data_IF_871824268022
#
_entry.id   IF_871824268022
#
_cell.length_a   1.000
_cell.length_b   1.000
_cell.length_c   1.000
_cell.angle_alpha   90.00
_cell.angle_beta   90.00
_cell.angle_gamma   90.00
#
_symmetry.space_group_name_H-M   'P 1'
#
loop_
_entity.id
_entity.type
_entity.pdbx_description
1 polymer ?
#
# COMPACT_ATOMS: atom_id res chain seq x y z
N UNK A 1 -6.83 -11.54 16.66
CA UNK A 1 -8.07 -10.43 15.92
C UNK A 1 -9.36 -11.12 15.11
N UNK A 2 -10.48 -11.77 15.30
CA UNK A 2 -11.27 -11.68 14.22
C UNK A 2 -11.11 -11.23 13.16
N UNK A 3 -11.77 -11.67 11.98
CA UNK A 3 -11.72 -10.92 10.68
C UNK A 3 -12.39 -9.64 10.50
N UNK A 4 -11.39 -8.81 10.22
CA UNK A 4 -11.53 -7.21 10.25
C UNK A 4 -12.69 -6.87 9.07
N UNK A 5 -13.80 -6.46 9.81
CA UNK A 5 -15.12 -5.84 9.37
C UNK A 5 -15.03 -4.98 8.29
N UNK A 6 -15.34 -5.53 7.32
CA UNK A 6 -14.98 -4.56 5.59
C UNK A 6 -16.24 -3.37 5.88
N UNK A 7 -15.88 -2.01 5.44
CA UNK A 7 -17.02 -0.88 5.25
C UNK A 7 -16.58 -0.67 3.71
N UNK A 8 -17.82 -0.27 2.95
CA UNK A 8 -17.85 -0.26 1.69
C UNK A 8 -16.82 0.85 0.99
N UNK A 9 -16.02 1.68 0.57
CA UNK A 9 -14.95 1.89 -0.12
C UNK A 9 -14.20 2.65 0.74
N UNK A 10 -13.95 1.89 1.43
CA UNK A 10 -12.69 2.03 2.87
C UNK A 10 -11.35 1.20 2.67
N UNK A 11 -10.64 1.61 2.63
CA UNK A 11 -8.98 0.96 2.63
C UNK A 11 -8.76 0.88 3.99
N UNK A 12 -7.79 -0.01 4.59
CA UNK A 12 -6.76 0.33 5.69
C UNK A 12 -5.56 -0.06 5.67
N UNK A 13 -5.21 0.14 6.65
CA UNK A 13 -3.69 -0.44 6.89
C UNK A 13 -3.17 -0.14 8.27
N UNK A 14 -2.51 -1.21 8.69
CA UNK A 14 -1.62 -1.47 10.41
C UNK A 14 -0.78 -0.22 9.96
N UNK A 15 -0.37 0.05 11.37
CA UNK A 15 0.06 1.02 12.01
C UNK A 15 1.79 0.41 12.13
N UNK A 16 1.49 -0.47 12.69
CA UNK A 16 2.96 -1.46 12.88
C UNK A 16 2.64 -2.63 12.78
N UNK A 17 3.77 -3.26 12.36
CA UNK A 17 3.82 -4.87 11.71
C UNK A 17 5.15 -5.56 12.48
N UNK A 18 4.17 -6.51 13.45
CA UNK A 18 5.53 -7.45 13.55
C UNK A 18 6.97 -7.70 12.85
N UNK A 19 7.86 -8.06 13.65
CA UNK A 19 9.31 -9.09 12.66
C UNK A 19 8.67 -9.99 12.03
N UNK A 20 9.08 -10.29 10.65
CA UNK A 20 8.87 -11.99 9.99
C UNK A 20 7.13 -11.27 9.18
N UNK A 21 6.58 -10.60 9.83
CA UNK A 21 5.39 -10.05 8.90
C UNK A 21 5.64 -10.14 7.14
N UNK A 22 4.86 -10.47 6.52
CA UNK A 22 4.86 -11.24 4.87
C UNK A 22 3.59 -10.27 4.73
N UNK A 23 4.16 -9.32 3.68
CA UNK A 23 2.74 -8.79 2.87
C UNK A 23 3.39 -9.00 1.38
N UNK A 24 2.14 -8.92 0.47
CA UNK A 24 2.20 -8.87 -1.11
C UNK A 24 1.44 -7.69 -1.72
N UNK A 25 2.62 -7.22 -2.62
CA UNK A 25 1.55 -6.08 -3.94
C UNK A 25 0.62 -7.12 -4.65
N UNK A 26 -0.01 -5.99 -5.06
CA UNK A 26 -0.99 -7.24 -5.89
C UNK A 26 -1.54 -5.48 -7.19
N UNK A 27 -1.08 -6.17 -8.49
CA UNK A 27 -1.23 -4.81 -9.44
C UNK A 27 -2.56 -4.45 -9.30
N UNK A 28 -2.35 -3.28 -10.08
CA UNK A 28 -3.98 -2.66 -10.51
C UNK A 28 -4.62 -3.57 -11.70
N UNK A 29 -6.00 -3.40 -11.54
CA UNK A 29 -6.40 -3.84 -13.01
C UNK A 29 -5.82 -3.11 -14.53
N UNK A 30 -5.09 -3.75 -15.42
CA UNK A 30 -4.46 -3.24 -16.68
C UNK A 30 -3.25 -3.02 -16.46
N UNK A 31 -2.45 -3.48 -15.18
CA UNK A 31 -1.49 -3.29 -15.06
C UNK A 31 -0.75 -4.99 -14.44
N UNK A 32 0.16 -5.37 -15.10
CA UNK A 32 0.73 -6.67 -14.70
C UNK A 32 2.25 -6.43 -13.85
N UNK A 33 2.50 -7.19 -13.41
CA UNK A 33 4.06 -7.42 -12.79
C UNK A 33 5.09 -7.71 -13.35
N UNK A 34 6.35 -6.72 -13.91
CA UNK A 34 7.28 -6.86 -14.33
C UNK A 34 7.79 -8.75 -14.53
N UNK A 35 7.91 -9.23 -15.69
CA UNK A 35 8.52 -10.70 -15.32
C UNK A 35 9.52 -10.79 -14.22
N UNK A 36 9.80 -12.35 -14.12
CA UNK A 36 10.98 -12.17 -12.98
C UNK A 36 11.12 -11.33 -11.64
N UNK A 37 10.24 -10.35 -11.37
CA UNK A 37 10.28 -9.44 -10.15
C UNK A 37 9.35 -10.51 -8.92
N UNK A 38 10.18 -10.12 -7.64
CA UNK A 38 9.23 -10.27 -6.51
C UNK A 38 8.26 -9.53 -5.90
N UNK A 39 7.07 -9.85 -5.46
CA UNK A 39 5.84 -9.22 -4.84
C UNK A 39 5.71 -8.85 -3.41
N UNK A 40 6.89 -9.69 -2.66
CA UNK A 40 6.67 -9.38 -1.52
C UNK A 40 8.05 -8.92 -0.87
N UNK A 41 7.09 -8.54 0.49
CA UNK A 41 7.93 -7.77 0.85
C UNK A 41 7.64 -8.59 2.61
N UNK A 42 9.31 -8.25 3.89
CA UNK A 42 9.01 -8.80 5.00
C UNK A 42 9.87 -7.75 6.00
N UNK A 43 9.03 -7.83 7.09
CA UNK A 43 9.54 -6.73 7.92
C UNK A 43 10.50 -7.86 8.58
N UNK A 44 12.01 -7.38 8.41
CA UNK A 44 13.35 -7.97 9.08
C UNK A 44 13.84 -7.15 10.12
N UNK A 45 14.80 -7.88 10.99
CA UNK A 45 15.09 -7.03 12.28
C UNK A 45 16.97 -6.46 11.36
N UNK A 46 17.24 -5.26 11.72
CA UNK A 46 18.22 -4.25 11.28
C UNK A 46 19.03 -3.70 12.89
N UNK A 47 20.11 -3.24 12.42
CA UNK A 47 20.84 -2.40 13.74
C UNK A 47 20.05 -1.50 13.99
N UNK A 48 19.73 -0.60 13.06
CA UNK A 48 18.66 0.43 13.29
C UNK A 48 16.92 -0.19 13.70
N UNK A 49 16.82 -1.07 13.83
CA UNK A 49 15.57 -1.55 14.34
C UNK A 49 15.28 -2.35 13.13
N UNK A 50 13.19 -2.38 13.36
CA UNK A 50 12.74 -3.29 12.38
C UNK A 50 12.48 -2.48 10.86
N UNK A 51 12.90 -2.86 9.73
CA UNK A 51 12.67 -2.70 8.54
C UNK A 51 12.05 -3.57 7.42
N UNK A 52 11.50 -3.20 6.70
CA UNK A 52 10.73 -4.02 5.37
C UNK A 52 12.41 -3.93 4.51
N UNK A 53 12.09 -5.38 4.07
CA UNK A 53 12.92 -5.73 2.70
C UNK A 53 12.05 -5.67 1.55
N UNK A 54 12.36 -4.82 0.77
CA UNK A 54 12.08 -4.44 -0.38
C UNK A 54 13.12 -5.35 -1.50
N UNK A 55 12.21 -5.91 -2.39
CA UNK A 55 13.02 -6.54 -3.72
C UNK A 55 12.28 -5.59 -4.95
N UNK A 56 13.36 -5.57 -6.15
CA UNK A 56 12.97 -4.68 -7.21
C UNK A 56 11.15 -5.32 -7.50
N UNK A 57 10.48 -4.53 -7.67
CA UNK A 57 8.97 -4.75 -8.49
C UNK A 57 8.58 -3.10 -8.35
N UNK A 58 7.99 -3.56 -9.88
CA UNK A 58 6.67 -2.74 -10.62
C UNK A 58 5.72 -3.43 -11.40
N UNK A 59 5.15 -2.54 -11.49
CA UNK A 59 3.91 -2.62 -12.25
C UNK A 59 3.29 -2.20 -13.54
N UNK A 60 3.55 -2.89 -14.89
CA UNK A 60 3.80 -2.10 -16.25
C UNK A 60 2.79 -2.78 -16.67
N UNK A 61 2.38 -1.16 -17.54
CA UNK A 61 0.71 -1.15 -18.41
C UNK A 61 0.53 -2.57 -19.11
N UNK A 62 -0.22 -3.14 -19.53
CA UNK A 62 -0.29 -4.41 -20.30
C UNK A 62 -0.57 -4.31 -21.44
N UNK A 63 -0.59 -2.94 -21.95
CA UNK A 63 -0.37 -2.50 -23.52
C UNK A 63 1.04 -2.34 -23.71
N UNK A 64 1.84 -2.28 -23.15
CA UNK A 64 3.04 -2.25 -23.38
C UNK A 64 3.34 -3.44 -24.13
N UNK A 65 2.97 -4.24 -22.80
CA UNK A 65 3.50 -6.06 -23.23
C UNK A 65 3.21 -6.19 -24.78
N UNK A 66 1.84 -5.59 -24.90
CA UNK A 66 1.12 -6.21 -26.05
C UNK A 66 2.00 -5.47 -27.41
N UNK A 67 2.62 -4.52 -27.15
CA UNK A 67 3.24 -3.50 -27.93
C UNK A 67 4.63 -4.31 -28.72
N UNK A 68 5.06 -5.20 -27.85
CA UNK A 68 6.32 -5.95 -27.81
C UNK A 68 5.83 -6.95 -29.17
N UNK A 69 5.32 -7.17 -29.54
CA UNK A 69 5.18 -8.56 -31.05
C UNK A 69 6.40 -8.06 -31.89
N UNK A 70 7.21 -8.80 -32.69
CA UNK A 70 8.06 -8.66 -33.07
C UNK A 70 7.34 -7.61 -34.52
N UNK A 71 7.55 -6.48 -34.14
CA UNK A 71 7.44 -5.84 -35.88
C UNK A 71 8.50 -5.90 -36.67
N UNK A 72 8.54 -6.21 -38.00
CA UNK A 72 9.18 -5.98 -38.79
C UNK A 72 9.69 -4.85 -38.91
N UNK A 73 10.65 -3.93 -39.02
CA UNK A 73 11.42 -2.68 -39.47
C UNK A 73 10.37 -1.70 -40.47
N UNK A 74 10.28 -0.84 -39.94
CA UNK A 74 9.62 0.25 -40.96
C UNK A 74 11.06 1.90 -40.87
N UNK A 75 11.57 2.38 -40.88
CA UNK A 75 12.31 3.18 -40.80
C UNK A 75 11.55 4.37 -40.50
N UNK A 76 11.41 5.53 -39.49
CA UNK A 76 10.95 6.35 -39.80
C UNK A 76 11.53 7.79 -39.00
N UNK A 77 12.61 8.06 -39.23
CA UNK A 77 13.51 9.59 -38.40
C UNK A 77 12.31 10.21 -38.41
N UNK A 78 12.55 10.71 -37.12
CA UNK A 78 11.63 12.11 -37.10
C UNK A 78 12.08 12.56 -35.74
N UNK A 79 13.28 13.63 -35.11
CA UNK A 79 13.08 14.08 -33.73
C UNK A 79 11.42 15.43 -34.10
N UNK A 80 10.80 15.62 -32.96
CA UNK A 80 11.56 16.97 -32.60
C UNK A 80 12.37 17.30 -31.19
N UNK A 81 12.62 18.57 -31.02
CA UNK A 81 13.35 19.11 -29.61
C UNK A 81 12.54 19.10 -28.52
N UNK A 82 13.15 18.24 -27.44
CA UNK A 82 12.99 19.37 -26.24
C UNK A 82 12.29 20.80 -25.72
N UNK A 83 11.86 20.05 -24.54
CA UNK A 83 11.66 21.71 -23.58
C UNK A 83 10.21 21.07 -22.64
N UNK A 84 10.62 20.85 -21.27
CA UNK A 84 10.53 21.58 -20.27
C UNK A 84 10.42 21.06 -19.28
N UNK A 85 11.41 21.33 -17.58
CA UNK A 85 11.48 20.90 -16.71
C UNK A 85 10.93 19.76 -15.98
N UNK A 86 12.19 19.33 -15.72
CA UNK A 86 11.96 18.04 -14.16
C UNK A 86 11.16 18.71 -13.14
N UNK A 87 9.85 18.23 -12.13
CA UNK A 87 9.75 18.48 -10.86
C UNK A 87 10.80 17.39 -10.13
N UNK A 88 11.62 19.01 -9.09
CA UNK A 88 12.62 18.87 -7.55
C UNK A 88 12.34 17.57 -7.00
N UNK A 89 13.05 16.98 -6.11
CA UNK A 89 12.83 15.94 -5.14
C UNK A 89 12.07 16.64 -4.05
N UNK A 90 10.84 15.85 -4.01
CA UNK A 90 10.17 15.83 -2.89
C UNK A 90 10.60 15.50 -1.62
N UNK A 91 11.14 16.50 -0.78
CA UNK A 91 12.05 16.35 0.41
C UNK A 91 10.73 15.42 1.64
N UNK A 92 10.92 14.09 1.10
CA UNK A 92 10.22 13.68 2.27
C UNK A 92 10.39 14.10 3.67
N UNK A 93 9.09 14.28 4.37
CA UNK A 93 8.64 14.70 5.74
C UNK A 93 9.35 13.76 6.46
N UNK A 94 10.51 13.47 7.71
CA UNK A 94 10.89 12.85 8.25
C UNK A 94 9.47 12.76 9.37
N UNK A 95 8.60 12.00 9.05
CA UNK A 95 7.34 11.57 10.43
C UNK A 95 8.55 10.49 11.15
N UNK A 96 9.26 11.52 12.21
CA UNK A 96 8.99 10.53 13.35
C UNK A 96 9.48 9.27 13.49
N UNK A 97 11.08 8.54 13.19
CA UNK A 97 11.18 8.14 13.53
C UNK A 97 11.70 7.61 14.90
N UNK A 98 10.47 6.89 15.81
CA UNK A 98 10.62 6.12 16.94
C UNK A 98 9.70 4.50 16.49
N UNK A 99 10.61 4.02 15.91
CA UNK A 99 10.12 3.05 15.24
C UNK A 99 10.76 1.86 16.62
N UNK A 100 9.67 1.45 16.82
CA UNK A 100 9.83 0.38 18.43
C UNK A 100 10.50 -0.42 17.65
N UNK A 101 11.66 -1.42 18.74
CA UNK A 101 12.59 -2.09 18.25
C UNK A 101 12.39 -3.17 17.19
N UNK A 102 11.58 -3.32 17.39
CA UNK A 102 10.81 -4.94 16.89
C UNK A 102 9.59 -5.19 16.07
N UNK A 103 9.17 -3.60 15.23
CA UNK A 103 8.27 -3.57 14.32
C UNK A 103 8.36 -2.11 13.45
N UNK A 104 7.94 -2.91 11.95
CA UNK A 104 7.99 -2.51 10.83
C UNK A 104 7.10 -1.44 10.83
N UNK A 105 6.73 0.10 10.82
CA UNK A 105 5.89 1.08 10.39
C UNK A 105 5.22 0.49 8.39
N UNK A 106 4.06 1.53 8.51
CA UNK A 106 3.42 1.38 7.55
C UNK A 106 4.41 1.12 6.48
N UNK A 107 4.43 0.44 5.39
CA UNK A 107 5.22 -0.18 4.53
C UNK A 107 4.63 1.06 2.74
N UNK A 108 5.67 1.36 2.19
CA UNK A 108 5.50 2.17 1.20
C UNK A 108 4.70 2.00 0.44
N UNK A 109 3.85 3.06 -0.30
CA UNK A 109 2.97 2.83 -1.83
C UNK A 109 3.99 2.27 -2.70
N UNK A 110 3.24 1.53 -3.61
CA UNK A 110 4.07 1.46 -4.38
C UNK A 110 2.80 2.07 -5.85
N UNK A 111 3.71 2.28 -7.29
CA UNK A 111 2.44 2.85 -8.44
C UNK A 111 2.01 1.81 -8.97
N UNK A 112 0.24 1.99 -9.21
CA UNK A 112 -0.44 0.53 -9.88
C UNK A 112 -0.54 -0.64 -9.16
N UNK A 113 -0.51 -0.56 -7.49
CA UNK A 113 -0.45 -1.58 -6.61
C UNK A 113 -0.90 -1.13 -5.41
N UNK A 114 -1.78 -2.42 -5.18
CA UNK A 114 -2.23 -2.45 -3.74
C UNK A 114 -1.75 -3.33 -2.67
N UNK A 115 -1.49 -2.93 -1.65
CA UNK A 115 -1.18 -3.99 -0.82
C UNK A 115 -2.53 -5.59 -0.44
N UNK A 116 -2.23 -6.32 -0.87
CA UNK A 116 -3.03 -7.35 -0.66
C UNK A 116 -3.07 -7.66 1.34
N UNK A 117 -4.13 -7.46 1.47
CA UNK A 117 -4.96 -7.01 3.18
C UNK A 117 -4.06 -8.64 3.81
N UNK A 118 -3.39 -8.49 4.95
CA UNK A 118 -3.40 -9.39 6.09
C UNK A 118 -4.62 -10.08 6.43
N UNK A 119 -4.99 -11.51 6.66
CA UNK A 119 -5.92 -11.65 7.16
C UNK A 119 -5.55 -12.02 8.83
N UNK A 120 -4.02 -12.37 9.36
CA UNK A 120 -3.95 -12.28 10.29
C UNK A 120 -3.63 -10.69 11.04
N UNK A 121 -4.27 -10.48 12.88
CA UNK A 121 -3.59 -8.97 13.40
C UNK A 121 -3.50 -9.60 15.00
N UNK A 122 -3.35 -9.18 16.11
CA UNK A 122 -2.79 -9.58 17.38
C UNK A 122 -3.47 -8.33 17.75
N UNK A 123 -3.72 -8.64 19.02
CA UNK A 123 -4.59 -7.72 19.96
C UNK A 123 -3.33 -6.83 20.65
N UNK A 124 -3.69 -5.04 20.38
CA UNK A 124 -2.99 -4.36 20.30
C UNK A 124 -2.73 -3.72 19.15
N UNK A 125 -2.73 -4.12 18.19
CA UNK A 125 -2.87 -3.70 16.50
C UNK A 125 -3.69 -2.72 16.39
N UNK A 126 -3.87 -1.44 16.20
CA UNK A 126 -4.08 -0.35 15.40
C UNK A 126 -4.04 -0.84 14.10
N UNK A 127 -5.29 -0.57 13.06
CA UNK A 127 -5.78 -0.43 11.94
C UNK A 127 -6.38 0.98 11.65
N UNK A 128 -5.33 1.90 10.49
CA UNK A 128 -5.98 3.26 10.16
C UNK A 128 -6.71 3.00 9.09
N UNK A 129 -8.19 3.17 9.24
CA UNK A 129 -8.98 3.48 7.51
C UNK A 129 -9.08 4.75 6.81
N UNK A 130 -9.15 4.46 5.92
CA UNK A 130 -9.53 5.73 5.48
C UNK A 130 -10.47 5.34 3.96
N UNK A 131 -11.56 6.41 3.67
CA UNK A 131 -12.22 6.42 2.18
C UNK A 131 -11.28 6.38 1.00
N UNK A 132 -11.99 5.90 0.18
CA UNK A 132 -11.30 5.92 -1.25
C UNK A 132 -11.63 7.06 -2.10
N UNK A 133 -10.77 7.63 -2.68
CA UNK A 133 -10.91 8.86 -3.66
C UNK A 133 -12.22 8.52 -4.14
N UNK A 134 -13.05 9.91 -3.91
CA UNK A 134 -14.58 9.88 -4.56
C UNK A 134 -15.74 9.05 -3.76
N UNK A 135 -15.18 8.85 -2.28
CA UNK A 135 -15.88 8.29 -1.37
C UNK A 135 -16.44 8.58 -0.29
N UNK A 136 -15.09 10.30 0.00
CA UNK A 136 -15.01 10.99 0.99
C UNK A 136 -15.68 12.22 1.39
N UNK A 137 -16.82 12.04 0.67
CA UNK A 137 -17.43 13.20 0.87
C UNK A 137 -18.07 14.17 2.01
N UNK A 138 -17.93 12.71 2.96
CA UNK A 138 -18.98 13.50 4.95
C UNK A 138 -17.83 12.98 5.38
N UNK A 139 -17.80 13.69 6.47
CA UNK A 139 -17.00 13.31 7.59
C UNK A 139 -17.32 12.58 8.31
N UNK A 140 -16.66 11.47 9.26
CA UNK A 140 -15.33 11.38 8.95
C UNK A 140 -14.87 10.26 7.85
N UNK A 141 -13.89 11.12 7.05
CA UNK A 141 -13.14 10.20 5.93
C UNK A 141 -12.03 9.40 6.40
N UNK A 142 -11.55 9.22 7.71
CA UNK A 142 -10.80 8.26 8.31
C UNK A 142 -11.08 8.02 9.66
N UNK A 143 -10.57 7.00 10.42
CA UNK A 143 -10.32 6.71 11.73
C UNK A 143 -9.85 5.49 11.89
N UNK A 144 -9.48 5.06 13.10
CA UNK A 144 -9.30 3.94 13.28
C UNK A 144 -10.04 2.64 14.12
N UNK A 145 -9.53 1.54 14.01
CA UNK A 145 -10.10 0.29 14.99
C UNK A 145 -8.36 -0.18 15.64
N UNK A 146 -9.04 -0.50 17.03
CA UNK A 146 -7.83 -0.96 17.61
C UNK A 146 -8.46 -2.68 17.91
N UNK A 147 -7.28 -3.54 17.91
CA UNK A 147 -7.69 -4.55 18.36
C UNK A 147 -8.00 -4.94 19.81
N UNK A 148 -8.86 -5.36 20.57
CA UNK A 148 -8.76 -5.27 22.45
C UNK A 148 -9.25 -6.24 22.74
N UNK A 149 -9.00 -7.22 23.69
CA UNK A 149 -9.13 -8.34 24.39
C UNK A 149 -10.13 -7.15 25.80
N UNK A 150 -11.51 -7.58 25.57
CA UNK A 150 -12.49 -7.08 26.59
C UNK A 150 -13.51 -8.03 27.09
N UNK A 151 -13.21 -8.38 28.53
CA UNK A 151 -14.18 -9.37 29.33
C UNK A 151 -13.68 -10.65 28.97
N UNK A 152 -12.52 -10.87 28.29
CA UNK A 152 -12.28 -12.24 27.72
C UNK A 152 -12.59 -12.10 26.48
N UNK A 153 -13.18 -10.98 25.55
CA UNK A 153 -13.43 -11.52 23.80
C UNK A 153 -12.65 -10.34 22.91
N UNK A 154 -12.32 -11.18 22.84
CA UNK A 154 -10.92 -10.53 21.49
C UNK A 154 -12.09 -9.97 19.92
N UNK A 155 -12.18 -8.46 20.39
CA UNK A 155 -12.65 -7.43 19.39
C UNK A 155 -12.25 -6.53 19.04
N UNK A 156 -12.63 -5.89 17.83
CA UNK A 156 -12.26 -4.08 17.11
C UNK A 156 -13.22 -3.21 17.75
N UNK A 157 -12.61 -2.00 18.32
CA UNK A 157 -13.33 -1.33 18.54
C UNK A 157 -14.35 -0.54 17.87
N UNK A 158 -15.16 -0.15 18.14
CA UNK A 158 -15.91 0.30 16.68
C UNK A 158 -15.60 1.56 16.41
N UNK A 159 -16.05 1.71 15.00
CA UNK A 159 -15.54 2.81 14.22
C UNK A 159 -17.00 3.46 13.20
N UNK A 160 -17.15 4.89 13.90
CA UNK A 160 -18.42 5.42 13.38
C UNK A 160 -18.26 6.29 11.75
N UNK A 161 -17.56 5.47 11.12
CA UNK A 161 -16.69 6.12 9.51
C UNK A 161 -17.28 5.24 8.39
N UNK A 162 -18.23 5.89 7.81
CA UNK A 162 -18.80 5.96 6.64
C UNK A 162 -18.72 6.12 5.43
N UNK A 163 -18.32 5.90 4.03
CA UNK A 163 -17.87 6.01 3.24
C UNK A 163 -18.79 6.44 1.73
N UNK A 164 -19.51 7.35 1.29
CA UNK A 164 -20.48 7.57 0.53
C UNK A 164 -19.84 8.01 -0.69
N UNK A 165 -20.52 8.56 -1.63
CA UNK A 165 -20.50 9.24 -3.36
C UNK A 165 -21.78 10.34 -3.21
N UNK A 166 -22.64 10.01 -2.10
CA UNK A 166 -23.61 10.86 -2.73
C UNK A 166 -23.70 12.06 -1.60
N UNK A 167 -23.29 13.16 -2.32
CA UNK A 167 -23.26 14.58 -1.70
C UNK A 167 -24.40 15.05 -1.44
#
# INVERSE_FOLDING_TARGET
>A
CPTVPRISFADFTAETYPLETRLYYECHRGYTRRSGQYLGIRCESTQQGAEWSYKKFECIDEKILLSTAPRMELNSTREPERKTQSPAPQKQKNVSKSVQKGYCGPPKTMPHASLKLSEQFYVGQVLHFKCQSGYDKQPPTSGTRTCEEVDGEIIWTPLDMRCTNDS
#
